data_IF_884037440536
#
_entry.id   IF_884037440536
#
_cell.length_a   1.000
_cell.length_b   1.000
_cell.length_c   1.000
_cell.angle_alpha   90.00
_cell.angle_beta   90.00
_cell.angle_gamma   90.00
#
_symmetry.space_group_name_H-M   'P 1'
#
loop_
_entity.id
_entity.type
_entity.pdbx_description
1 polymer ?
#
# COMPACT_ATOMS: atom_id res chain seq x y z
N UNK A 1 -29.83 5.79 0.19
CA UNK A 1 -29.45 4.87 1.64
C UNK A 1 -28.15 4.66 1.22
N UNK A 2 -26.97 4.26 0.42
CA UNK A 2 -25.58 4.32 0.81
C UNK A 2 -25.10 5.61 1.45
N UNK A 3 -25.22 6.27 0.16
CA UNK A 3 -24.92 7.72 0.29
C UNK A 3 -25.18 8.73 2.16
N UNK A 4 -26.50 8.43 2.24
CA UNK A 4 -27.47 8.50 3.48
C UNK A 4 -26.41 8.14 4.44
N UNK A 5 -26.17 6.83 4.63
CA UNK A 5 -25.79 6.14 5.78
C UNK A 5 -23.98 6.51 5.93
N UNK A 6 -23.45 6.76 4.82
CA UNK A 6 -21.96 7.29 4.70
C UNK A 6 -22.19 8.80 4.94
N UNK A 7 -22.52 9.91 4.40
CA UNK A 7 -22.55 11.05 4.57
C UNK A 7 -22.26 11.94 5.89
N UNK A 8 -23.41 11.36 6.79
CA UNK A 8 -23.51 11.68 8.27
C UNK A 8 -22.55 11.29 9.34
N UNK A 9 -20.80 10.60 8.28
CA UNK A 9 -19.67 10.16 9.00
C UNK A 9 -19.28 11.43 9.06
N UNK A 10 -19.85 12.31 7.92
CA UNK A 10 -18.57 13.45 7.05
C UNK A 10 -18.23 14.73 8.08
N UNK A 11 -17.20 14.58 8.04
CA UNK A 11 -16.35 15.95 9.21
C UNK A 11 -16.61 15.57 10.46
N UNK A 12 -15.74 17.06 11.25
CA UNK A 12 -15.69 16.84 12.33
C UNK A 12 -16.68 16.41 13.87
N UNK A 13 -17.63 17.20 13.15
CA UNK A 13 -19.44 16.54 14.17
C UNK A 13 -19.69 15.71 13.37
N UNK A 14 -19.04 14.59 12.46
CA UNK A 14 -19.41 13.25 12.55
C UNK A 14 -20.28 12.36 13.06
N UNK A 15 -21.33 12.00 12.63
CA UNK A 15 -22.40 11.09 13.55
C UNK A 15 -21.61 9.53 13.59
N UNK A 16 -21.95 8.93 14.42
CA UNK A 16 -21.62 7.65 14.73
C UNK A 16 -22.35 6.74 13.92
N UNK A 17 -22.32 5.78 13.40
CA UNK A 17 -22.67 4.68 12.31
C UNK A 17 -22.21 3.23 13.72
N UNK A 18 -23.41 2.38 13.60
CA UNK A 18 -23.59 1.14 14.33
C UNK A 18 -23.48 0.55 13.24
N UNK A 19 -22.71 -0.61 13.21
CA UNK A 19 -22.23 -1.99 12.55
C UNK A 19 -22.41 -2.92 13.21
N UNK A 20 -23.71 -4.04 12.65
CA UNK A 20 -23.83 -4.91 13.44
C UNK A 20 -22.73 -6.62 13.08
N UNK A 21 -22.22 -7.09 14.20
CA UNK A 21 -21.16 -8.37 13.77
C UNK A 21 -21.92 -9.97 14.27
N UNK A 22 -21.46 -10.72 13.20
CA UNK A 22 -22.22 -11.87 13.15
C UNK A 22 -22.19 -12.77 14.82
N UNK A 23 -20.97 -12.05 15.09
CA UNK A 23 -20.28 -12.74 16.83
C UNK A 23 -19.81 -11.31 17.51
N UNK A 24 -20.18 -11.20 18.77
CA UNK A 24 -19.72 -10.83 19.61
C UNK A 24 -19.98 -9.21 19.77
N UNK A 25 -19.51 -7.88 20.10
CA UNK A 25 -20.17 -6.73 20.38
C UNK A 25 -20.23 -5.64 18.92
N UNK A 26 -21.55 -4.97 18.58
CA UNK A 26 -20.91 -4.07 17.72
C UNK A 26 -20.60 -3.49 17.16
N UNK A 27 -19.86 -2.78 16.42
CA UNK A 27 -18.85 -1.63 15.61
C UNK A 27 -19.46 -0.42 16.11
N UNK A 28 -18.78 0.65 16.28
CA UNK A 28 -19.31 1.84 16.40
C UNK A 28 -18.35 2.32 15.73
N UNK A 29 -18.86 3.07 14.87
CA UNK A 29 -17.23 4.06 13.91
C UNK A 29 -18.27 4.99 12.93
N UNK A 30 -17.22 5.88 13.36
CA UNK A 30 -17.32 7.37 12.18
C UNK A 30 -16.49 7.33 10.74
N UNK A 31 -15.93 6.63 10.53
CA UNK A 31 -15.53 6.16 8.97
C UNK A 31 -16.33 5.46 8.18
N UNK A 32 -16.16 6.22 7.07
CA UNK A 32 -17.02 6.36 5.45
C UNK A 32 -16.65 5.54 4.80
N UNK A 33 -15.25 4.58 5.31
CA UNK A 33 -14.85 3.54 4.53
C UNK A 33 -15.24 2.24 5.45
N UNK A 34 -15.48 2.25 6.34
CA UNK A 34 -16.03 1.17 7.12
C UNK A 34 -17.59 1.04 6.92
N UNK A 35 -18.06 2.07 6.73
CA UNK A 35 -19.70 1.91 6.35
C UNK A 35 -19.84 1.47 5.22
N UNK A 36 -19.17 2.20 3.99
CA UNK A 36 -19.66 1.83 2.57
C UNK A 36 -19.35 0.39 2.75
N UNK A 37 -18.34 -0.25 3.13
CA UNK A 37 -17.86 -1.35 3.10
C UNK A 37 -19.26 -2.98 3.72
N UNK A 38 -19.49 -1.98 4.47
CA UNK A 38 -20.78 -3.55 5.02
C UNK A 38 -22.23 -2.96 4.12
N UNK A 39 -22.09 -2.10 3.27
CA UNK A 39 -23.93 -1.60 2.93
C UNK A 39 -24.08 -3.05 1.62
N UNK A 40 -25.29 -3.89 1.83
CA UNK A 40 -25.49 -4.10 0.63
C UNK A 40 -27.28 -4.61 0.72
N UNK A 41 -27.86 -4.17 -0.22
CA UNK A 41 -29.19 -4.10 -0.61
C UNK A 41 -29.58 -5.40 -0.80
N UNK A 42 -30.66 -6.01 -0.32
CA UNK A 42 -31.80 -6.98 -0.58
C UNK A 42 -32.00 -6.46 -2.31
N UNK A 43 -33.06 -5.52 -2.05
CA UNK A 43 -33.17 -5.00 -3.57
C UNK A 43 -32.08 -5.15 -4.78
N UNK A 44 -32.08 -6.35 -5.76
CA UNK A 44 -30.89 -6.17 -6.77
C UNK A 44 -30.75 -5.17 -7.79
N UNK A 45 -31.98 -4.25 -7.96
CA UNK A 45 -31.61 -2.89 -8.28
C UNK A 45 -31.08 -1.67 -7.83
N UNK A 46 -31.67 -2.04 -6.38
CA UNK A 46 -30.75 -0.66 -5.32
C UNK A 46 -29.56 -0.55 -4.92
N UNK A 47 -29.18 -2.50 -4.85
CA UNK A 47 -27.69 -2.98 -4.59
C UNK A 47 -26.75 -2.89 -5.57
N UNK A 48 -26.93 -2.90 -7.16
CA UNK A 48 -26.33 -2.71 -8.15
C UNK A 48 -26.22 -1.08 -7.80
N UNK A 49 -27.16 -0.04 -7.81
CA UNK A 49 -26.54 1.19 -7.98
C UNK A 49 -25.90 1.41 -6.71
N UNK A 50 -25.83 1.15 -5.32
CA UNK A 50 -25.35 1.41 -4.23
C UNK A 50 -23.61 0.53 -4.51
N UNK A 51 -23.37 -0.57 -4.95
CA UNK A 51 -22.09 -1.14 -5.72
C UNK A 51 -21.45 -0.41 -6.51
N UNK A 52 -22.12 0.32 -7.29
CA UNK A 52 -21.51 1.24 -8.51
C UNK A 52 -20.68 2.45 -8.13
N UNK A 53 -21.61 2.93 -6.53
CA UNK A 53 -20.95 3.98 -5.75
C UNK A 53 -20.09 4.21 -4.81
N UNK A 54 -19.94 2.53 -4.76
CA UNK A 54 -19.00 1.89 -3.46
C UNK A 54 -17.60 1.53 -3.72
N UNK A 55 -17.64 1.58 -5.73
CA UNK A 55 -16.60 1.58 -6.33
C UNK A 55 -15.95 3.46 -6.52
N UNK A 56 -16.74 3.94 -7.10
CA UNK A 56 -16.19 5.13 -7.10
C UNK A 56 -15.96 5.75 -5.37
N UNK A 57 -16.07 5.75 -4.20
CA UNK A 57 -15.52 5.52 -3.25
C UNK A 57 -14.06 5.10 -2.67
N UNK A 58 -14.33 3.84 -3.49
CA UNK A 58 -12.91 2.62 -3.24
C UNK A 58 -12.08 3.19 -4.17
N UNK A 59 -11.88 3.49 -5.26
CA UNK A 59 -10.98 3.86 -6.37
C UNK A 59 -11.00 5.29 -5.90
N UNK A 60 -11.26 6.10 -5.46
CA UNK A 60 -10.51 7.79 -4.66
C UNK A 60 -9.80 7.09 -3.61
N UNK A 61 -10.36 6.26 -2.64
CA UNK A 61 -9.43 5.71 -1.85
C UNK A 61 -7.91 4.78 -1.76
N UNK A 62 -8.16 4.39 -2.96
CA UNK A 62 -6.86 3.48 -3.90
C UNK A 62 -6.14 4.36 -4.11
N UNK A 63 -6.27 5.36 -4.84
CA UNK A 63 -5.53 6.93 -5.47
C UNK A 63 -5.38 7.63 -4.50
N UNK A 64 -6.32 8.33 -3.51
CA UNK A 64 -5.47 9.68 -3.13
C UNK A 64 -5.66 9.16 -1.66
N UNK A 65 -6.07 8.00 -0.88
CA UNK A 65 -5.76 7.64 0.65
C UNK A 65 -7.06 8.46 1.26
N UNK A 66 -7.61 8.60 1.13
CA UNK A 66 -8.64 9.35 1.71
C UNK A 66 -9.72 9.67 0.78
N UNK A 67 -10.96 10.49 1.14
CA UNK A 67 -12.21 11.32 0.64
C UNK A 67 -13.29 10.13 0.18
N UNK A 68 -13.48 9.44 0.97
CA UNK A 68 -14.50 8.32 0.42
C UNK A 68 -15.93 8.79 0.53
N UNK A 69 -15.83 9.63 1.97
CA UNK A 69 -17.12 10.22 1.80
C UNK A 69 -17.40 10.94 1.43
N UNK A 70 -16.53 11.98 1.01
CA UNK A 70 -16.68 13.33 -0.11
C UNK A 70 -16.95 12.52 -1.76
N UNK A 71 -16.41 11.91 -1.97
CA UNK A 71 -16.61 10.91 -3.08
C UNK A 71 -18.10 10.60 -3.32
N UNK A 72 -18.50 9.97 -2.54
CA UNK A 72 -19.83 9.64 -2.27
C UNK A 72 -20.58 10.44 -2.39
N UNK A 73 -20.46 11.39 -1.41
CA UNK A 73 -21.75 12.68 -1.83
C UNK A 73 -21.84 13.61 -2.79
N UNK A 74 -20.08 13.63 -3.53
CA UNK A 74 -20.49 14.30 -4.54
C UNK A 74 -21.00 13.69 -5.95
N UNK A 75 -20.82 12.19 -5.93
CA UNK A 75 -21.97 10.98 -6.64
C UNK A 75 -22.82 11.26 -6.32
N UNK A 76 -23.53 10.91 -5.25
CA UNK A 76 -24.86 11.26 -4.69
C UNK A 76 -25.38 12.77 -5.42
N UNK A 77 -24.70 13.48 -5.16
CA UNK A 77 -25.15 15.37 -5.74
C UNK A 77 -25.21 15.32 -7.32
N UNK A 78 -24.24 14.28 -7.85
CA UNK A 78 -24.48 14.64 -9.64
C UNK A 78 -25.37 13.83 -9.87
N UNK A 79 -25.54 12.26 -9.48
CA UNK A 79 -26.43 11.64 -9.88
C UNK A 79 -27.73 11.91 -9.68
N UNK A 80 -28.08 12.63 -8.58
CA UNK A 80 -29.50 12.78 -8.42
C UNK A 80 -29.74 14.02 -9.48
N UNK A 81 -28.81 15.47 -9.27
CA UNK A 81 -29.54 16.47 -10.53
C UNK A 81 -29.60 15.96 -11.82
N UNK A 82 -28.28 14.79 -12.29
CA UNK A 82 -28.54 14.35 -13.24
C UNK A 82 -29.96 13.44 -13.94
N UNK A 83 -30.27 12.63 -12.75
CA UNK A 83 -31.23 11.88 -12.58
C UNK A 83 -33.06 13.23 -12.76
N UNK A 84 -32.78 14.28 -12.44
CA UNK A 84 -34.04 15.17 -12.52
C UNK A 84 -33.68 16.01 -13.98
N UNK A 85 -32.61 16.31 -14.46
CA UNK A 85 -32.67 16.83 -15.72
C UNK A 85 -33.12 15.42 -16.75
N UNK A 86 -32.42 14.61 -16.48
CA UNK A 86 -32.72 13.17 -17.29
C UNK A 86 -34.73 12.95 -17.62
N UNK A 87 -35.18 13.04 -16.24
CA UNK A 87 -36.82 13.11 -15.87
C UNK A 87 -37.49 14.15 -16.62
N UNK A 88 -36.96 15.05 -16.63
CA UNK A 88 -37.63 16.46 -16.98
C UNK A 88 -36.89 16.51 -18.63
N UNK A 89 -36.72 15.50 -19.30
CA UNK A 89 -36.70 15.25 -20.81
C UNK A 89 -35.45 15.39 -21.63
N UNK A 90 -34.39 15.91 -20.87
CA UNK A 90 -33.13 16.61 -21.17
C UNK A 90 -31.97 15.43 -22.16
N UNK A 91 -31.33 14.94 -22.88
CA UNK A 91 -30.73 14.06 -23.91
C UNK A 91 -29.96 13.63 -22.60
N UNK A 92 -29.26 12.15 -22.02
CA UNK A 92 -28.42 11.73 -20.94
C UNK A 92 -26.80 11.83 -21.67
N UNK A 93 -26.95 11.76 -22.94
CA UNK A 93 -25.48 11.45 -23.57
C UNK A 93 -24.88 13.30 -23.48
N UNK A 94 -25.79 14.34 -23.86
CA UNK A 94 -25.59 15.56 -23.48
C UNK A 94 -24.87 16.63 -22.15
N UNK A 95 -25.86 15.58 -21.25
CA UNK A 95 -25.64 15.90 -20.22
C UNK A 95 -24.29 15.39 -19.34
N UNK A 96 -23.98 13.95 -19.37
CA UNK A 96 -22.78 13.52 -19.46
C UNK A 96 -21.44 14.12 -20.04
N UNK A 97 -21.36 14.77 -21.64
CA UNK A 97 -20.54 15.46 -22.26
C UNK A 97 -20.40 16.48 -21.71
N UNK A 98 -21.23 17.27 -21.05
CA UNK A 98 -21.31 18.66 -20.23
C UNK A 98 -20.58 18.43 -18.92
N UNK A 99 -20.83 17.21 -18.71
CA UNK A 99 -19.99 17.31 -17.03
C UNK A 99 -18.81 17.53 -17.21
N UNK A 100 -18.33 16.53 -18.42
CA UNK A 100 -16.54 15.97 -17.96
C UNK A 100 -16.11 16.99 -18.17
N UNK A 101 -16.55 18.53 -19.14
CA UNK A 101 -15.89 19.84 -19.38
C UNK A 101 -15.71 20.65 -18.06
N UNK A 102 -16.74 20.49 -17.24
CA UNK A 102 -16.85 21.18 -16.17
C UNK A 102 -16.15 20.84 -14.72
N UNK A 103 -15.98 19.21 -15.08
CA UNK A 103 -14.76 19.01 -13.92
C UNK A 103 -13.45 18.96 -14.38
N UNK A 104 -13.16 18.98 -15.86
CA UNK A 104 -11.99 19.17 -16.23
C UNK A 104 -11.53 20.93 -15.80
N UNK A 105 -12.29 21.85 -15.84
CA UNK A 105 -11.78 23.10 -15.68
C UNK A 105 -12.29 23.18 -14.08
N UNK A 106 -12.70 22.18 -13.17
CA UNK A 106 -12.65 22.63 -11.65
C UNK A 106 -11.44 21.61 -11.37
N UNK A 107 -10.70 20.58 -12.09
CA UNK A 107 -9.50 20.20 -11.93
C UNK A 107 -8.54 21.44 -12.04
N UNK A 108 -8.27 22.10 -12.93
CA UNK A 108 -7.49 23.26 -13.39
C UNK A 108 -7.19 24.13 -12.22
N UNK A 109 -8.45 24.50 -11.92
CA UNK A 109 -8.75 25.18 -11.00
C UNK A 109 -8.26 25.19 -9.70
N UNK A 110 -8.02 23.83 -9.36
CA UNK A 110 -8.01 22.88 -7.83
C UNK A 110 -6.28 23.02 -8.25
N UNK A 111 -5.75 22.89 -9.47
CA UNK A 111 -4.20 22.31 -9.48
C UNK A 111 -3.78 24.19 -9.57
N UNK A 112 -4.50 25.82 -9.63
CA UNK A 112 -4.17 26.45 -9.31
C UNK A 112 -4.06 27.32 -8.30
N UNK A 113 -5.12 26.64 -7.62
CA UNK A 113 -5.81 26.84 -5.48
C UNK A 113 -4.72 26.45 -4.89
N UNK A 114 -4.30 24.81 -5.72
CA UNK A 114 -2.85 24.25 -4.98
C UNK A 114 -1.54 24.63 -4.13
N UNK A 115 -1.68 24.67 -2.93
CA UNK A 115 -0.46 25.49 -2.19
C UNK A 115 0.76 24.19 -1.74
N UNK A 116 1.71 24.16 -2.46
CA UNK A 116 2.86 23.03 -1.83
C UNK A 116 2.74 23.42 -0.72
N UNK A 117 2.69 21.71 -0.04
CA UNK A 117 3.25 21.39 1.00
C UNK A 117 4.75 20.52 1.18
N UNK A 118 5.53 21.75 1.47
CA UNK A 118 7.09 21.50 1.59
C UNK A 118 7.61 21.78 2.40
N UNK A 119 7.26 22.65 3.87
CA UNK A 119 7.82 22.53 5.06
C UNK A 119 7.44 21.15 5.88
N UNK A 120 8.18 21.28 7.05
CA UNK A 120 7.64 19.91 7.53
C UNK A 120 6.48 20.66 8.44
N UNK A 121 6.36 21.83 8.66
CA UNK A 121 5.21 22.42 9.88
C UNK A 121 3.48 22.27 8.85
N UNK A 122 3.51 22.38 7.33
CA UNK A 122 2.27 22.26 7.12
C UNK A 122 2.02 20.12 7.30
N UNK A 123 3.64 19.48 6.50
CA UNK A 123 3.29 18.52 6.67
C UNK A 123 2.51 18.11 7.76
N UNK A 124 3.10 18.10 9.26
CA UNK A 124 2.53 18.36 10.09
C UNK A 124 1.31 18.41 10.72
N UNK A 125 0.52 19.71 10.29
CA UNK A 125 -1.02 20.08 10.00
C UNK A 125 -1.33 19.63 9.76
N UNK A 126 -1.03 18.61 8.47
CA UNK A 126 -2.14 17.84 7.31
C UNK A 126 -2.04 16.58 8.27
N UNK A 127 -1.01 16.01 8.80
CA UNK A 127 -1.40 14.94 9.43
C UNK A 127 -1.93 15.29 10.44
N UNK A 128 -1.71 16.07 10.95
CA UNK A 128 -2.62 16.11 12.34
C UNK A 128 -4.10 16.82 12.15
N UNK A 129 -4.79 16.77 10.79
CA UNK A 129 -5.80 17.13 10.46
C UNK A 129 -6.80 15.90 10.13
N UNK A 130 -5.77 14.79 9.42
CA UNK A 130 -5.80 13.71 9.02
C UNK A 130 -6.13 12.45 9.91
N UNK A 131 -5.58 13.06 11.18
CA UNK A 131 -5.40 11.89 12.12
C UNK A 131 -6.50 12.53 13.44
N UNK A 132 -7.67 12.67 12.83
CA UNK A 132 -8.70 13.62 13.88
C UNK A 132 -8.27 14.48 14.76
N UNK A 133 -7.75 15.66 14.11
CA UNK A 133 -7.02 16.73 15.37
C UNK A 133 -5.76 16.21 16.64
N UNK A 134 -5.04 15.12 15.68
CA UNK A 134 -4.26 14.71 16.70
C UNK A 134 -2.52 15.48 16.57
N UNK A 135 -2.39 16.21 17.33
CA UNK A 135 -1.13 16.70 17.19
C UNK A 135 0.09 16.33 17.09
N UNK A 136 0.34 14.90 18.11
CA UNK A 136 1.26 13.85 17.93
C UNK A 136 1.44 12.98 17.24
N UNK A 137 0.55 12.83 16.12
CA UNK A 137 0.40 12.07 14.94
C UNK A 137 1.24 12.79 13.81
N UNK A 138 0.62 13.89 13.93
CA UNK A 138 1.13 14.82 13.20
C UNK A 138 2.75 15.17 12.96
N UNK A 139 2.99 15.20 14.65
CA UNK A 139 4.80 15.74 14.47
C UNK A 139 5.35 14.55 13.80
N UNK A 140 4.75 13.41 14.28
CA UNK A 140 5.72 12.03 14.44
C UNK A 140 5.37 11.76 12.70
N UNK A 141 4.90 11.96 12.08
CA UNK A 141 4.48 11.37 10.87
C UNK A 141 5.82 12.24 10.00
N UNK A 142 5.74 14.06 10.73
CA UNK A 142 6.37 14.85 10.04
C UNK A 142 7.91 14.74 10.03
N UNK A 143 8.56 14.16 11.41
CA UNK A 143 9.60 13.78 11.74
C UNK A 143 10.09 12.10 10.87
N UNK A 144 9.15 11.54 10.60
CA UNK A 144 9.70 10.56 10.14
C UNK A 144 9.59 10.76 8.22
N UNK A 145 9.06 11.65 8.18
CA UNK A 145 9.21 12.32 6.80
C UNK A 145 10.55 12.84 5.98
N UNK A 146 10.77 13.67 7.43
CA UNK A 146 12.24 14.41 7.94
C UNK A 146 13.79 13.97 7.56
N UNK A 147 13.61 12.11 7.89
CA UNK A 147 14.57 11.23 8.28
C UNK A 147 14.59 10.58 6.69
N UNK A 148 13.69 10.41 6.28
CA UNK A 148 13.80 9.45 4.95
C UNK A 148 13.50 10.01 3.92
N UNK A 149 13.22 11.13 4.02
CA UNK A 149 12.99 12.42 3.04
C UNK A 149 11.68 12.35 1.59
N UNK A 150 11.26 13.24 1.40
CA UNK A 150 10.03 13.08 0.78
C UNK A 150 9.40 11.91 -0.02
N UNK A 151 10.52 11.17 -0.57
CA UNK A 151 9.99 9.78 -1.09
C UNK A 151 10.70 8.94 -0.75
N UNK A 152 10.63 9.12 0.70
CA UNK A 152 10.81 7.75 1.76
C UNK A 152 9.68 6.75 2.02
N UNK A 153 10.04 5.38 2.29
CA UNK A 153 9.71 4.77 2.64
C UNK A 153 9.17 4.81 4.27
N UNK A 154 7.71 5.08 4.82
CA UNK A 154 7.03 5.04 5.67
C UNK A 154 6.07 3.33 6.10
N UNK A 155 6.14 2.97 7.28
CA UNK A 155 5.21 2.31 7.33
C UNK A 155 4.87 2.20 9.41
N UNK A 156 3.83 1.74 9.38
CA UNK A 156 3.31 1.44 11.05
C UNK A 156 2.88 0.31 11.56
N UNK A 157 3.61 -0.04 12.47
CA UNK A 157 3.66 -0.76 13.69
C UNK A 157 3.17 -0.77 14.78
N UNK A 158 2.70 -2.02 14.89
CA UNK A 158 2.33 -2.18 16.79
C UNK A 158 3.37 -1.32 17.71
N UNK A 159 3.06 -0.62 18.49
CA UNK A 159 4.47 -0.64 19.45
C UNK A 159 4.34 -1.80 21.32
N UNK A 160 5.58 -1.75 21.06
CA UNK A 160 5.32 -2.67 22.65
C UNK A 160 4.94 -2.26 24.03
N UNK A 161 5.19 -0.87 23.80
CA UNK A 161 4.79 -0.03 25.04
C UNK A 161 3.79 0.96 24.42
N UNK A 162 4.01 2.10 25.81
CA UNK A 162 3.18 3.43 25.76
C UNK A 162 3.43 4.90 24.65
N UNK A 163 4.75 4.48 24.63
CA UNK A 163 5.06 5.59 23.74
C UNK A 163 5.63 5.12 22.22
N UNK A 164 5.40 6.26 21.56
CA UNK A 164 5.87 6.21 20.55
C UNK A 164 6.86 6.19 20.02
N UNK A 165 7.45 5.09 19.08
CA UNK A 165 8.84 5.07 18.28
C UNK A 165 9.01 5.34 17.18
N UNK A 166 10.22 6.51 16.88
CA UNK A 166 10.39 6.40 15.28
C UNK A 166 11.97 5.67 15.11
N UNK A 167 11.83 4.66 14.55
CA UNK A 167 12.97 4.02 13.81
C UNK A 167 13.24 3.58 12.69
N UNK A 168 14.39 4.17 11.87
CA UNK A 168 14.75 3.82 10.36
C UNK A 168 15.95 2.75 10.40
N UNK A 169 15.64 1.82 9.56
CA UNK A 169 16.09 0.68 9.59
C UNK A 169 16.26 0.39 7.51
N UNK A 170 16.99 -0.34 7.48
CA UNK A 170 17.36 -0.56 6.14
C UNK A 170 16.35 -1.73 5.64
N UNK A 171 15.34 -0.85 4.28
CA UNK A 171 14.34 -1.37 3.67
C UNK A 171 14.40 -1.42 2.36
N UNK A 172 13.49 -1.64 1.56
CA UNK A 172 13.37 -1.26 0.22
C UNK A 172 11.69 -1.62 -0.18
N UNK A 173 11.24 -0.22 -1.29
CA UNK A 173 9.75 -0.76 -1.86
C UNK A 173 9.72 -1.16 -2.68
N UNK A 174 9.15 -1.92 -3.19
CA UNK A 174 9.07 -1.96 -5.08
C UNK A 174 7.44 -2.29 -5.73
N UNK A 175 6.76 -1.85 -6.96
CA UNK A 175 5.70 -1.47 -7.68
C UNK A 175 5.29 -2.72 -8.03
N UNK A 176 5.03 -3.96 -6.84
CA UNK A 176 4.80 -4.87 -7.67
C UNK A 176 4.15 -5.50 -6.53
N UNK A 177 2.70 -5.70 -6.77
CA UNK A 177 1.75 -6.50 -5.45
C UNK A 177 1.74 -7.75 -5.43
N UNK A 178 0.62 -8.92 -4.80
CA UNK A 178 0.28 -10.05 -4.86
C UNK A 178 0.14 -10.49 -5.83
N UNK A 179 -0.03 -11.89 -6.85
CA UNK A 179 -0.06 -12.50 -7.83
C UNK A 179 -1.77 -13.07 -7.09
N UNK A 180 -1.90 -13.03 -6.19
CA UNK A 180 -3.68 -13.47 -5.97
C UNK A 180 -4.34 -13.08 -4.21
N UNK A 181 -4.76 -12.60 -4.53
CA UNK A 181 -5.71 -11.77 -3.02
C UNK A 181 -5.61 -12.64 -2.11
N UNK A 182 -6.07 -14.27 -2.53
CA UNK A 182 -5.76 -15.15 -1.46
C UNK A 182 -4.77 -15.47 -0.51
N UNK A 183 -4.16 -14.66 -0.71
CA UNK A 183 -2.60 -14.19 -0.05
C UNK A 183 -2.93 -13.21 1.29
N UNK A 184 -4.38 -12.45 1.27
CA UNK A 184 -4.79 -11.23 2.19
C UNK A 184 -4.59 -12.19 3.28
N UNK A 185 -3.85 -12.09 4.36
CA UNK A 185 -4.15 -12.67 5.94
C UNK A 185 -4.27 -11.69 6.72
N UNK A 186 -4.58 -9.85 6.30
CA UNK A 186 -5.00 -8.68 7.12
C UNK A 186 -6.22 -8.27 6.14
N UNK A 187 -7.38 -9.19 5.96
CA UNK A 187 -8.61 -8.45 5.26
C UNK A 187 -9.10 -7.47 5.67
N UNK A 188 -8.67 -6.68 6.50
CA UNK A 188 -9.06 -5.10 6.78
C UNK A 188 -8.49 -4.40 5.98
N UNK A 189 -6.97 -4.71 5.97
CA UNK A 189 -6.08 -3.37 4.99
C UNK A 189 -5.74 -3.50 3.29
N UNK A 190 -6.79 -5.29 3.18
CA UNK A 190 -6.00 -6.01 2.41
C UNK A 190 -5.01 -6.39 1.39
N UNK A 191 -3.74 -6.32 3.19
CA UNK A 191 -2.67 -6.33 2.71
C UNK A 191 -2.63 -8.02 3.47
N UNK A 192 -0.67 -8.34 2.81
CA UNK A 192 -0.02 -10.11 3.16
C UNK A 192 1.25 -8.99 4.21
N UNK A 193 0.76 -9.58 4.94
CA UNK A 193 1.88 -9.40 6.25
C UNK A 193 2.31 -10.47 6.69
N UNK A 194 3.77 -10.76 6.66
CA UNK A 194 5.10 -11.63 7.05
C UNK A 194 5.95 -11.74 7.84
N UNK A 195 5.88 -12.49 9.31
CA UNK A 195 6.62 -11.53 10.17
C UNK A 195 7.87 -12.63 9.74
N UNK A 196 9.35 -12.47 10.07
CA UNK A 196 10.79 -12.92 10.37
C UNK A 196 10.48 -14.21 8.59
N UNK A 197 10.12 -13.55 7.54
CA UNK A 197 9.89 -14.28 6.26
C UNK A 197 11.43 -14.73 5.92
N UNK A 198 11.82 -15.45 5.47
CA UNK A 198 12.32 -16.33 4.10
C UNK A 198 12.07 -15.82 3.26
N UNK A 199 13.06 -15.27 1.89
CA UNK A 199 12.97 -14.70 0.52
C UNK A 199 13.60 -15.25 -0.29
N UNK A 200 12.79 -15.64 -1.19
CA UNK A 200 13.70 -16.77 -1.84
C UNK A 200 12.96 -15.76 -3.63
N UNK A 201 14.12 -15.61 -4.32
CA UNK A 201 15.01 -14.86 -5.54
C UNK A 201 15.07 -15.54 -6.75
N UNK A 202 14.29 -15.58 -7.61
CA UNK A 202 14.37 -16.28 -8.99
C UNK A 202 14.28 -15.77 -10.21
N UNK A 203 15.40 -15.94 -10.93
CA UNK A 203 15.03 -15.10 -12.10
C UNK A 203 14.86 -16.15 -12.96
N UNK A 204 13.24 -16.45 -12.81
CA UNK A 204 12.99 -17.79 -14.13
C UNK A 204 11.34 -17.49 -13.71
N UNK A 205 10.67 -18.20 -14.55
CA UNK A 205 9.09 -18.41 -14.42
C UNK A 205 8.76 -20.19 -13.39
N UNK A 206 8.07 -19.48 -12.53
CA UNK A 206 7.87 -20.95 -11.62
C UNK A 206 6.25 -21.41 -12.15
N UNK A 207 6.60 -22.24 -13.13
CA UNK A 207 5.05 -22.96 -13.46
C UNK A 207 4.88 -24.41 -12.62
N UNK A 208 6.07 -25.18 -12.21
CA UNK A 208 6.03 -26.71 -11.79
C UNK A 208 6.09 -26.50 -10.05
N UNK A 209 5.23 -26.75 -9.54
CA UNK A 209 5.57 -27.19 -7.97
C UNK A 209 6.44 -27.91 -7.55
N UNK A 210 7.05 -29.16 -8.13
CA UNK A 210 8.29 -30.31 -7.91
C UNK A 210 9.70 -29.73 -7.39
N UNK A 211 10.11 -28.59 -8.22
CA UNK A 211 11.10 -27.72 -8.50
C UNK A 211 10.96 -26.96 -7.14
N UNK A 212 9.67 -26.61 -6.51
CA UNK A 212 10.27 -25.82 -5.05
C UNK A 212 9.69 -26.83 -4.21
N UNK A 213 9.25 -27.94 -4.10
CA UNK A 213 9.38 -29.07 -2.95
C UNK A 213 10.22 -29.06 -1.27
N UNK A 214 11.50 -28.97 -2.33
CA UNK A 214 12.37 -29.21 -1.31
C UNK A 214 12.75 -27.75 -1.06
N UNK A 215 12.87 -26.83 -1.15
CA UNK A 215 12.97 -25.27 -0.79
C UNK A 215 11.32 -25.01 0.64
N UNK A 216 10.34 -25.50 -0.11
CA UNK A 216 8.90 -25.47 0.95
C UNK A 216 9.11 -26.05 2.13
N UNK A 217 10.03 -27.67 1.65
CA UNK A 217 9.70 -28.29 2.92
C UNK A 217 11.13 -27.75 4.06
N UNK A 218 11.86 -27.49 3.38
CA UNK A 218 13.03 -27.13 4.46
C UNK A 218 12.45 -25.27 4.68
N UNK A 219 11.71 -24.74 4.42
CA UNK A 219 10.92 -23.12 4.96
C UNK A 219 9.66 -23.87 6.01
N UNK A 220 8.99 -24.86 6.03
CA UNK A 220 8.41 -25.56 6.31
C UNK A 220 8.90 -25.85 7.85
N UNK A 221 9.68 -26.97 7.71
CA UNK A 221 10.62 -26.94 9.11
C UNK A 221 11.67 -26.09 9.73
N UNK A 222 11.56 -25.19 8.75
CA UNK A 222 11.93 -24.04 9.63
C UNK A 222 10.77 -23.37 10.73
N UNK A 223 9.49 -23.08 10.48
CA UNK A 223 8.55 -22.67 10.85
C UNK A 223 8.19 -21.44 10.69
N UNK A 224 8.92 -20.58 9.51
CA UNK A 224 8.65 -19.67 8.94
C UNK A 224 8.35 -19.20 7.84
N UNK A 225 7.51 -18.38 7.83
CA UNK A 225 6.70 -17.89 6.56
C UNK A 225 7.82 -18.01 5.12
N UNK A 226 7.46 -17.41 4.07
CA UNK A 226 7.89 -17.63 2.54
C UNK A 226 7.44 -16.72 1.98
N UNK A 227 7.97 -15.66 1.16
CA UNK A 227 7.89 -14.73 0.26
C UNK A 227 8.79 -15.05 -0.94
N UNK A 228 8.02 -15.13 -2.15
CA UNK A 228 8.62 -15.72 -3.81
C UNK A 228 8.28 -14.42 -4.06
N UNK A 229 9.38 -14.09 -5.05
CA UNK A 229 10.10 -13.07 -6.05
C UNK A 229 10.19 -13.64 -6.97
N UNK A 230 9.68 -13.64 -8.28
CA UNK A 230 10.06 -14.34 -9.28
C UNK A 230 9.40 -13.70 -10.80
N UNK A 231 10.25 -13.94 -11.90
CA UNK A 231 9.12 -13.31 -13.35
C UNK A 231 7.97 -13.59 -12.99
N UNK A 232 7.70 -14.52 -12.63
CA UNK A 232 6.49 -14.67 -12.72
C UNK A 232 5.91 -16.35 -11.81
N UNK A 233 4.86 -16.20 -11.50
CA UNK A 233 4.62 -17.83 -10.19
C UNK A 233 2.69 -18.30 -11.22
N UNK A 234 2.76 -19.09 -12.12
CA UNK A 234 1.37 -19.64 -12.81
C UNK A 234 0.91 -20.79 -12.83
N UNK A 235 -0.17 -21.41 -13.43
CA UNK A 235 -0.29 -22.43 -13.65
C UNK A 235 -0.66 -23.30 -12.21
N UNK A 236 -0.18 -24.77 -12.43
CA UNK A 236 -0.31 -24.93 -11.02
C UNK A 236 0.63 -24.75 -9.75
N UNK A 237 2.02 -24.13 -10.54
CA UNK A 237 2.61 -23.98 -8.94
C UNK A 237 1.59 -22.93 -8.15
N UNK A 238 1.00 -22.00 -8.96
CA UNK A 238 0.32 -20.68 -8.18
C UNK A 238 -1.05 -21.27 -7.37
N UNK A 239 -1.70 -21.72 -8.26
CA UNK A 239 -2.64 -22.69 -7.62
C UNK A 239 -2.58 -23.61 -6.03
N UNK A 240 -1.39 -24.29 -6.12
CA UNK A 240 -0.90 -25.16 -5.46
C UNK A 240 -0.62 -24.53 -4.10
N UNK A 241 0.14 -23.06 -4.28
CA UNK A 241 0.41 -21.97 -3.48
C UNK A 241 -0.50 -21.78 -2.33
N UNK A 242 -1.58 -21.35 -3.33
CA UNK A 242 -3.04 -20.75 -2.94
C UNK A 242 -3.74 -21.71 -2.06
N UNK A 243 -3.95 -23.18 -2.39
CA UNK A 243 -4.66 -23.92 -1.51
C UNK A 243 -3.72 -24.09 -0.10
N UNK A 244 -2.60 -24.63 -0.34
CA UNK A 244 -1.96 -24.40 1.09
C UNK A 244 -2.00 -23.51 1.63
N UNK A 245 -1.57 -22.06 1.24
CA UNK A 245 -1.75 -21.33 2.01
C UNK A 245 -3.06 -21.35 2.62
N UNK A 246 -3.77 -21.59 2.35
CA UNK A 246 -5.14 -21.38 2.92
C UNK A 246 -5.63 -22.61 3.89
N UNK A 247 -4.96 -23.80 3.38
CA UNK A 247 -5.15 -24.65 4.71
C UNK A 247 -4.12 -24.35 5.66
N UNK A 248 -3.44 -23.17 5.64
CA UNK A 248 -2.71 -23.13 6.69
C UNK A 248 -1.42 -23.97 6.79
N UNK A 249 -1.14 -24.93 5.89
CA UNK A 249 0.16 -25.84 5.78
C UNK A 249 1.38 -24.96 5.46
N UNK A 250 1.11 -23.92 4.65
CA UNK A 250 2.72 -23.72 4.55
C UNK A 250 2.37 -21.71 4.88
N UNK A 251 2.73 -21.04 5.08
CA UNK A 251 2.57 -19.68 4.78
C UNK A 251 3.33 -19.00 3.60
N UNK A 252 2.68 -18.89 2.93
CA UNK A 252 3.95 -18.30 1.33
C UNK A 252 2.81 -17.30 0.77
N UNK A 253 3.77 -16.19 -0.01
CA UNK A 253 3.28 -15.24 -0.64
C UNK A 253 3.87 -14.93 -1.75
N UNK A 254 3.52 -14.51 -2.92
CA UNK A 254 4.36 -14.40 -4.53
C UNK A 254 3.89 -13.36 -5.10
N UNK A 255 4.92 -12.64 -5.58
CA UNK A 255 5.04 -11.78 -6.32
C UNK A 255 6.14 -11.53 -7.28
N UNK A 256 6.05 -11.32 -8.60
CA UNK A 256 6.47 -10.33 -9.41
C UNK A 256 7.57 -9.78 -9.23
N UNK A 257 9.21 -9.71 -9.97
CA UNK A 257 10.34 -9.43 -9.48
C UNK A 257 9.80 -7.63 -10.61
N UNK A 258 10.51 -7.01 -9.78
CA UNK A 258 10.37 -5.36 -10.55
C UNK A 258 11.24 -5.29 -11.52
N UNK A 259 10.48 -4.56 -12.71
CA UNK A 259 11.22 -4.26 -13.59
C UNK A 259 11.12 -5.49 -15.07
N UNK A 260 12.01 -5.56 -15.99
CA UNK A 260 12.16 -6.54 -17.02
C UNK A 260 13.39 -6.43 -17.56
N UNK A 261 14.01 -7.97 -18.39
CA UNK A 261 15.23 -7.88 -18.78
C UNK A 261 16.17 -7.79 -17.99
N UNK A 262 17.48 -7.25 -18.30
CA UNK A 262 18.73 -6.95 -17.59
C UNK A 262 18.45 -5.81 -16.05
N UNK A 263 17.76 -5.23 -16.03
CA UNK A 263 17.05 -4.24 -14.94
C UNK A 263 16.61 -5.53 -13.90
N UNK A 264 16.10 -6.09 -14.45
CA UNK A 264 15.13 -7.19 -13.33
C UNK A 264 16.21 -7.97 -12.51
N UNK A 265 17.16 -8.62 -13.46
CA UNK A 265 18.11 -9.12 -12.70
C UNK A 265 18.80 -8.56 -12.03
N UNK A 266 19.38 -6.64 -12.10
CA UNK A 266 20.01 -5.62 -11.01
C UNK A 266 19.29 -5.59 -9.95
N UNK A 267 17.70 -5.43 -10.46
CA UNK A 267 16.79 -5.36 -9.30
C UNK A 267 17.08 -6.62 -8.21
N UNK A 268 16.92 -7.50 -8.78
CA UNK A 268 16.87 -9.23 -7.98
C UNK A 268 18.38 -9.08 -7.17
N UNK A 269 18.92 -8.78 -7.86
CA UNK A 269 20.53 -8.82 -6.85
C UNK A 269 19.98 -7.46 -5.72
N UNK A 270 20.11 -6.52 -6.24
CA UNK A 270 19.97 -5.54 -5.07
C UNK A 270 19.07 -5.87 -4.23
N UNK A 271 17.73 -6.80 -4.16
CA UNK A 271 17.02 -7.09 -3.34
C UNK A 271 17.55 -8.29 -2.62
N UNK A 272 18.57 -9.26 -2.73
CA UNK A 272 19.66 -10.23 -2.38
C UNK A 272 20.37 -9.53 -1.52
N UNK A 273 21.21 -8.38 -1.90
CA UNK A 273 21.90 -7.99 -1.26
C UNK A 273 21.51 -7.04 -0.28
N UNK A 274 20.33 -6.83 0.06
CA UNK A 274 19.41 -6.10 1.08
C UNK A 274 19.10 -7.17 2.25
N UNK A 275 19.14 -8.51 1.51
CA UNK A 275 18.37 -9.41 2.50
C UNK A 275 19.41 -10.24 2.61
N UNK A 276 20.41 -10.52 2.63
CA UNK A 276 21.38 -11.24 2.35
C UNK A 276 21.12 -13.05 1.88
N UNK A 277 20.39 -13.30 0.63
CA UNK A 277 20.20 -13.96 0.19
C UNK A 277 21.16 -13.90 -1.57
N UNK A 278 21.23 -15.19 -2.00
CA UNK A 278 21.54 -15.29 -3.83
C UNK A 278 20.31 -15.62 -4.58
N UNK A 279 20.58 -14.59 -5.57
CA UNK A 279 19.93 -14.73 -7.13
C UNK A 279 19.70 -15.85 -7.41
N UNK A 280 18.75 -16.92 -7.35
CA UNK A 280 19.23 -17.99 -7.87
C UNK A 280 18.72 -17.67 -9.85
N UNK A 281 19.84 -18.14 -10.56
CA UNK A 281 19.32 -17.89 -11.91
C UNK A 281 20.05 -19.15 -12.98
N UNK A 282 18.74 -19.51 -13.69
CA UNK A 282 19.59 -20.26 -14.71
C UNK A 282 20.76 -20.21 -15.65
N UNK A 283 20.89 -19.09 -15.96
CA UNK A 283 22.11 -18.52 -16.37
C UNK A 283 23.81 -19.15 -15.52
N UNK A 284 23.83 -19.02 -14.25
CA UNK A 284 24.70 -19.45 -13.42
C UNK A 284 25.00 -21.04 -13.18
N UNK A 285 23.57 -21.67 -13.59
CA UNK A 285 23.79 -23.05 -13.83
C UNK A 285 23.06 -23.42 -12.30
N UNK A 286 22.19 -22.77 -11.45
CA UNK A 286 21.63 -22.95 -10.60
C UNK A 286 20.07 -23.37 -10.69
N UNK A 287 20.05 -24.24 -9.61
CA UNK A 287 18.70 -24.77 -9.69
C UNK A 287 17.57 -24.71 -8.42
N UNK A 288 16.59 -24.14 -8.16
CA UNK A 288 15.52 -23.90 -7.12
C UNK A 288 15.43 -25.64 -6.90
N UNK A 289 15.66 -27.00 -7.22
CA UNK A 289 15.41 -28.33 -6.66
C UNK A 289 16.93 -28.02 -5.89
N UNK A 290 17.77 -27.19 -5.99
CA UNK A 290 18.99 -27.82 -5.14
C UNK A 290 19.48 -26.09 -4.18
N UNK A 291 18.30 -25.63 -4.43
CA UNK A 291 18.20 -24.20 -2.93
C UNK A 291 18.48 -24.58 -1.94
N UNK A 292 19.31 -24.09 -1.27
CA UNK A 292 19.37 -24.35 0.20
C UNK A 292 18.73 -23.28 0.88
N UNK A 293 18.33 -23.39 2.50
CA UNK A 293 17.84 -22.36 3.12
C UNK A 293 18.79 -20.99 3.26
N UNK A 294 19.95 -21.35 3.11
CA UNK A 294 21.09 -20.11 3.12
C UNK A 294 21.02 -19.00 2.03
N UNK A 295 20.36 -20.20 0.63
CA UNK A 295 20.39 -19.37 -0.55
C UNK A 295 19.22 -18.23 -0.62
N UNK A 296 18.15 -18.64 0.74
CA UNK A 296 17.41 -17.67 0.52
C UNK A 296 17.35 -16.79 2.02
N UNK A 297 16.92 -15.15 1.41
CA UNK A 297 17.29 -13.83 2.31
C UNK A 297 16.54 -14.19 3.16
N UNK A 298 16.28 -13.15 4.16
CA UNK A 298 15.68 -12.81 5.26
C UNK A 298 15.14 -11.02 5.92
N UNK A 299 14.10 -10.84 5.98
CA UNK A 299 13.64 -9.60 6.64
C UNK A 299 12.90 -10.14 7.86
N UNK A 300 12.77 -8.88 8.84
CA UNK A 300 12.18 -8.60 10.02
C UNK A 300 10.73 -9.47 9.39
N UNK A 301 10.13 -8.23 8.61
CA UNK A 301 8.87 -7.67 8.19
C UNK A 301 8.68 -7.78 6.80
N UNK A 302 7.87 -8.29 5.94
CA UNK A 302 7.43 -7.75 4.75
C UNK A 302 5.58 -7.79 4.28
N UNK A 303 5.36 -6.44 4.03
CA UNK A 303 4.36 -6.00 3.80
C UNK A 303 3.54 -5.78 2.14
N UNK A 304 2.79 -6.81 2.22
CA UNK A 304 2.19 -6.85 0.06
C UNK A 304 1.01 -6.39 0.25
N UNK A 305 0.94 -5.01 -0.86
CA UNK A 305 -0.57 -4.81 -1.10
C UNK A 305 -0.67 -5.69 -2.91
N UNK A 306 -1.60 -4.77 -3.11
CA UNK A 306 -2.45 -5.02 -4.48
C UNK A 306 -1.04 -4.20 -5.45
N UNK A 307 -0.29 -3.53 -5.59
CA UNK A 307 0.33 -2.91 -6.10
C UNK A 307 1.62 -2.93 -6.06
N UNK A 308 1.94 -2.62 -4.78
CA UNK A 308 2.98 -2.34 -3.84
C UNK A 308 3.96 -3.90 -3.14
N UNK A 309 5.26 -4.03 -2.94
CA UNK A 309 5.94 -4.95 -1.85
C UNK A 309 6.89 -4.22 -1.00
N UNK A 310 6.88 -3.94 0.54
CA UNK A 310 8.26 -3.39 1.15
C UNK A 310 8.13 -4.36 1.86
N UNK A 311 9.82 -4.44 1.89
CA UNK A 311 10.81 -5.26 2.93
C UNK A 311 11.32 -4.39 3.80
N UNK A 312 11.10 -4.36 4.80
CA UNK A 312 11.69 -4.23 6.41
C UNK A 312 12.42 -4.91 7.25
N UNK A 313 13.49 -4.24 7.21
CA UNK A 313 14.69 -4.65 8.58
C UNK A 313 15.36 -6.08 8.12
N UNK A 314 15.89 -5.76 6.48
CA UNK A 314 16.63 -6.73 6.22
C UNK A 314 18.19 -7.39 6.49
N UNK A 315 18.04 -8.13 6.75
CA UNK A 315 19.56 -8.95 7.43
C UNK A 315 20.88 -9.02 6.19
N UNK A 316 20.94 -8.23 5.24
CA UNK A 316 21.66 -7.71 4.67
C UNK A 316 22.86 -7.04 5.27
N UNK A 317 24.42 -7.16 5.36
CA UNK A 317 25.13 -6.70 5.71
C UNK A 317 25.06 -5.03 5.25
N UNK A 318 25.60 -4.13 5.93
CA UNK A 318 25.78 -2.52 5.90
C UNK A 318 26.46 -1.89 4.75
N UNK A 319 27.93 -3.18 5.25
CA UNK A 319 29.09 -2.94 3.76
C UNK A 319 28.52 -3.32 2.66
N UNK A 320 27.81 -4.68 2.29
CA UNK A 320 27.31 -5.27 1.08
C UNK A 320 26.44 -4.03 0.71
N UNK A 321 25.60 -3.70 1.44
CA UNK A 321 24.46 -2.77 0.55
C UNK A 321 24.84 -0.96 0.39
N UNK A 322 26.40 -0.91 1.26
CA UNK A 322 26.99 0.63 1.12
C UNK A 322 27.73 0.21 0.15
N UNK A 323 28.01 -1.00 -0.29
CA UNK A 323 29.25 -1.43 -1.69
C UNK A 323 28.09 -1.11 -2.88
N UNK A 324 26.93 -1.76 -2.71
CA UNK A 324 25.91 -1.52 -3.79
C UNK A 324 25.95 -0.38 -4.33
N UNK A 325 25.48 0.49 -3.21
CA UNK A 325 25.12 2.16 -3.57
C UNK A 325 25.81 2.45 -4.04
N UNK A 326 27.52 2.37 -3.72
CA UNK A 326 28.67 2.80 -4.34
C UNK A 326 28.52 2.36 -5.93
N UNK A 327 28.63 0.90 -5.80
CA UNK A 327 28.75 0.82 -7.60
C UNK A 327 27.73 1.32 -8.57
N UNK A 328 26.18 1.35 -8.11
CA UNK A 328 25.34 2.23 -8.57
C UNK A 328 25.29 3.78 -8.77
N UNK A 329 25.86 4.19 -7.64
CA UNK A 329 26.60 5.58 -8.20
C UNK A 329 27.35 5.92 -9.14
N UNK A 330 28.56 5.01 -9.04
CA UNK A 330 29.36 5.24 -10.17
C UNK A 330 28.27 4.68 -11.80
N UNK A 331 27.95 3.77 -11.63
CA UNK A 331 27.57 3.92 -13.04
C UNK A 331 26.12 4.84 -13.55
N UNK A 332 25.86 5.77 -12.46
CA UNK A 332 25.31 6.51 -12.56
C UNK A 332 26.15 8.03 -13.85
N UNK A 333 27.56 8.00 -12.94
CA UNK A 333 28.51 8.87 -14.07
C UNK A 333 28.61 8.36 -14.66
N UNK A 334 28.82 7.30 -15.29
CA UNK A 334 29.15 6.55 -16.94
C UNK A 334 28.07 6.83 -17.33
N UNK A 335 27.04 6.81 -16.88
CA UNK A 335 25.28 6.58 -17.72
C UNK A 335 25.75 7.72 -18.97
N UNK A 336 25.20 7.13 -19.96
CA UNK A 336 25.33 8.33 -21.07
C UNK A 336 23.81 8.25 -21.86
N UNK A 337 23.10 7.90 -21.44
CA UNK A 337 21.28 8.50 -21.50
C UNK A 337 20.78 8.32 -20.11
N UNK A 338 19.88 10.06 -20.27
CA UNK A 338 19.18 10.39 -18.99
C UNK A 338 18.44 9.69 -18.46
N UNK A 339 17.56 8.39 -19.32
CA UNK A 339 16.73 7.57 -19.29
C UNK A 339 17.50 6.58 -18.18
N UNK A 340 18.46 6.08 -18.23
CA UNK A 340 19.39 5.07 -17.45
C UNK A 340 19.71 5.95 -16.30
N UNK A 341 20.55 7.04 -16.55
CA UNK A 341 20.67 7.83 -14.52
C UNK A 341 19.69 8.36 -14.07
N UNK A 342 17.75 8.63 -14.67
CA UNK A 342 16.94 8.30 -13.51
C UNK A 342 16.87 7.33 -13.50
N UNK A 343 17.09 6.15 -13.99
CA UNK A 343 16.71 4.86 -13.92
C UNK A 343 17.44 3.99 -12.41
N UNK A 344 18.83 4.69 -12.19
CA UNK A 344 19.76 3.99 -11.16
C UNK A 344 19.55 4.80 -10.04
N UNK A 345 18.93 6.29 -10.92
CA UNK A 345 18.94 7.02 -9.20
C UNK A 345 17.69 6.55 -8.30
N UNK A 346 16.89 6.13 -8.94
CA UNK A 346 15.39 5.49 -8.73
C UNK A 346 16.26 4.26 -7.85
N UNK A 347 17.17 3.05 -8.14
CA UNK A 347 17.76 2.53 -7.11
C UNK A 347 18.54 2.96 -6.37
N UNK A 348 18.98 3.77 -6.52
CA UNK A 348 19.85 4.19 -5.31
C UNK A 348 18.84 4.82 -3.91
N UNK A 349 17.94 5.46 -4.65
CA UNK A 349 16.99 5.71 -3.60
C UNK A 349 16.50 4.97 -2.64
N UNK A 350 16.05 3.73 -3.50
CA UNK A 350 15.25 2.40 -3.05
C UNK A 350 15.99 1.87 -2.12
N UNK A 351 17.44 2.22 -2.23
CA UNK A 351 18.71 1.41 -1.40
C UNK A 351 19.06 1.82 -0.48
N UNK A 352 19.25 3.53 -0.61
CA UNK A 352 19.60 4.43 0.82
C UNK A 352 18.93 4.91 1.05
N UNK A 353 18.01 5.06 1.13
CA UNK A 353 16.58 6.20 1.83
C UNK A 353 15.99 4.89 2.84
N UNK A 354 16.44 3.57 3.16
CA UNK A 354 15.89 3.16 4.01
C UNK A 354 14.03 2.90 4.13
N UNK A 355 13.99 2.44 5.30
CA UNK A 355 12.52 2.49 5.52
C UNK A 355 12.40 2.88 7.61
N UNK A 356 11.63 4.20 7.03
CA UNK A 356 10.78 4.74 8.10
C UNK A 356 9.78 3.71 9.31
N UNK A 357 10.03 3.04 9.93
CA UNK A 357 9.10 2.47 10.80
C UNK A 357 8.87 2.94 12.32
N UNK A 358 7.73 3.29 12.20
CA UNK A 358 6.35 4.09 13.14
C UNK A 358 6.00 3.11 14.19
N UNK A 359 6.37 2.64 15.54
CA UNK A 359 5.56 2.22 16.14
C UNK A 359 4.64 2.93 17.14
N UNK A 360 3.51 2.42 17.17
CA UNK A 360 2.40 3.20 17.88
C UNK A 360 2.25 2.30 19.19
N UNK A 361 2.41 3.23 20.22
CA UNK A 361 2.27 3.03 21.64
C UNK A 361 1.23 3.84 21.69
N UNK A 362 0.41 2.69 22.75
CA UNK A 362 -0.77 3.20 23.63
C UNK A 362 -1.09 2.03 24.84
N UNK A 363 -2.40 2.46 25.98
CA UNK A 363 -2.10 1.58 27.42
C UNK A 363 -3.26 0.27 26.91
N UNK A 364 -3.50 0.37 25.78
CA UNK A 364 -4.64 -0.91 25.46
C UNK A 364 -4.55 -1.59 24.42
N UNK A 365 -4.37 -2.55 23.73
CA UNK A 365 -4.33 -3.79 22.46
C UNK A 365 -5.48 -2.93 21.31
N UNK A 366 -6.55 -1.97 22.12
CA UNK A 366 -8.18 -1.76 21.39
C UNK A 366 -7.33 -0.32 21.24
N UNK A 367 -6.94 0.66 21.86
CA UNK A 367 -6.23 1.74 21.41
C UNK A 367 -5.22 1.66 20.40
N UNK A 368 -4.37 0.85 21.05
CA UNK A 368 -3.50 0.46 19.48
C UNK A 368 -3.76 0.43 18.09
N UNK A 369 -4.90 -0.61 18.43
CA UNK A 369 -5.49 -0.84 16.37
C UNK A 369 -5.39 0.56 15.88
N UNK A 370 -6.43 1.28 16.88
CA UNK A 370 -7.48 2.09 16.59
C UNK A 370 -6.10 3.75 16.31
N UNK A 371 -5.28 3.82 16.72
CA UNK A 371 -4.47 4.94 17.06
C UNK A 371 -3.63 4.38 15.85
N UNK A 372 -3.30 3.41 15.23
CA UNK A 372 -2.42 2.92 14.08
C UNK A 372 -3.36 3.08 13.00
N UNK A 373 -4.67 2.48 12.94
CA UNK A 373 -5.15 2.88 11.48
C UNK A 373 -4.91 4.57 11.83
N UNK A 374 -5.32 4.92 12.40
CA UNK A 374 -5.46 6.69 12.36
C UNK A 374 -3.82 6.93 11.65
N UNK A 375 -2.72 6.56 12.37
CA UNK A 375 -1.63 6.96 11.84
C UNK A 375 -1.38 6.47 10.34
N UNK A 376 -2.03 5.23 10.07
CA UNK A 376 -1.67 4.76 8.38
C UNK A 376 -2.61 5.94 7.51
N UNK A 377 -3.76 6.30 8.09
CA UNK A 377 -4.50 7.28 7.16
C UNK A 377 -4.24 8.60 7.23
N UNK A 378 -3.41 8.67 8.34
CA UNK A 378 -2.56 10.28 8.19
C UNK A 378 -1.37 10.25 7.38
N UNK A 379 -1.06 9.08 6.96
CA UNK A 379 0.46 8.86 6.44
C UNK A 379 -0.05 8.89 5.26
N UNK A 380 -0.97 8.44 4.75
CA UNK A 380 -1.63 8.07 2.67
C UNK A 380 -2.12 9.58 2.99
N UNK A 381 -2.27 10.37 3.33
CA UNK A 381 -2.87 11.72 2.71
C UNK A 381 -1.83 12.84 3.12
N UNK A 382 -1.02 12.34 3.87
CA UNK A 382 0.13 13.02 4.49
C UNK A 382 1.17 13.34 2.73
N UNK A 383 1.45 11.98 2.02
CA UNK A 383 1.91 11.47 1.03
C UNK A 383 1.19 12.08 0.27
N UNK A 384 0.03 12.20 -0.10
CA UNK A 384 -1.00 12.70 -1.09
C UNK A 384 -0.46 14.44 -0.76
N UNK A 385 -0.81 14.76 -0.10
CA UNK A 385 -0.30 16.35 0.13
C UNK A 385 0.91 17.39 -0.33
N UNK A 386 1.98 15.96 0.20
CA UNK A 386 3.42 16.57 -0.70
C UNK A 386 3.44 16.28 -2.30
N UNK A 387 2.78 15.32 -2.50
CA UNK A 387 2.41 15.14 -3.80
C UNK A 387 1.57 16.16 -4.66
N UNK A 388 0.51 16.36 -4.20
CA UNK A 388 0.27 17.28 -5.36
C UNK A 388 -0.31 18.31 -4.80
N UNK A 389 0.42 18.62 -3.28
CA UNK A 389 -0.28 19.90 -2.45
C UNK A 389 -1.23 20.15 -1.92
N UNK A 390 -2.22 21.27 -1.49
CA UNK A 390 -2.92 21.30 -0.21
C UNK A 390 -4.30 22.29 -0.53
N UNK A 391 -5.40 22.19 -0.57
CA UNK A 391 -6.12 23.40 -1.33
C UNK A 391 -6.85 23.54 0.41
N UNK A 392 -7.97 24.44 0.24
CA UNK A 392 -9.11 25.16 1.80
C UNK A 392 -9.69 23.77 1.51
N UNK A 393 -9.69 23.27 3.27
CA UNK A 393 -10.63 22.00 3.10
C UNK A 393 -11.85 22.63 3.65
N UNK A 394 -12.53 21.80 4.04
CA UNK A 394 -14.19 21.69 5.19
C UNK A 394 -15.17 22.17 3.62
N UNK A 395 -14.71 21.66 2.45
CA UNK A 395 -15.47 21.91 0.85
C UNK A 395 -15.45 22.99 0.67
N UNK A 396 -14.67 24.03 0.74
CA UNK A 396 -14.64 25.46 0.80
C UNK A 396 -13.73 25.57 -1.02
N UNK A 397 -12.96 24.58 -1.23
CA UNK A 397 -12.46 24.74 -2.43
C UNK A 397 -13.28 23.81 -3.73
N UNK A 398 -14.57 23.27 -3.37
CA UNK A 398 -15.58 22.66 -4.16
C UNK A 398 -16.67 24.23 -4.10
#
# INVERSE_FOLDING_TARGET
VLADAVKVTLGPKGRNVVLDKSFGAPTITKDGVSVAREIELEDKFENMGAQMVKEVASKANDAAGDGTTTATVLAQSIITEGLKAVAAGMNPMDLKRGIGPGVFGGVEQLKALSVPCSDSKAIAQVGTISANSDESVGTLIAQAMEKVGKEGVITVEEGTGLQDELDVVEGMQFDRGYLSPYFINKPETGAVELESPFILLADKKISNIREMLPVLEAVAKAGKPLLIVAEDVEGEALATLVVNTMRGIVKVAAVKAPGFGDRRKAMLQDIAILTGGTVISEEIGMELEKAALEDLGQAKRVVINKDTTTIIDGVGEEATIQGRVTQIRQQIEEATSDYDKEKLQERVAKLAGGVAVLKVGAATEVEMKEKKARVEDALHATRAAVEEGVVAGGGVAL
#
